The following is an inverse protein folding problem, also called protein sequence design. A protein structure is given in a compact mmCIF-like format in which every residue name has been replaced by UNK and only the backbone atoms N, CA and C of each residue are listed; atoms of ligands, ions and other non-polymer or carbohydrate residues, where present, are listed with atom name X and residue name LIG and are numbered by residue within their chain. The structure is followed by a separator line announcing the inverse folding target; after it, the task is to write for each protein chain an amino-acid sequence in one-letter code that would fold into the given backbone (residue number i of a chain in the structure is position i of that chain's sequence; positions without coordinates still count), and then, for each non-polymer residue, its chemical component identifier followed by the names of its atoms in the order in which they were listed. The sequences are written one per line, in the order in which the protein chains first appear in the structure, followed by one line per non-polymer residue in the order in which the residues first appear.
data_IF_768741277830
#
_entry.id   IF_768741277830
#
_cell.length_a   1.000
_cell.length_b   1.000
_cell.length_c   1.000
_cell.angle_alpha   90.00
_cell.angle_beta   90.00
_cell.angle_gamma   90.00
#
_symmetry.space_group_name_H-M   'P 1'
#
loop_
_entity.id
_entity.type
_entity.pdbx_description
1 polymer ?
#
# COMPACT_ATOMS: atom_id res chain seq x y z
N UNK A 1 -2.62 36.85 3.85
CA UNK A 1 -2.97 35.38 3.74
C UNK A 1 -1.88 33.86 4.03
N UNK A 2 -1.26 33.44 4.96
CA UNK A 2 -0.38 32.65 5.22
C UNK A 2 -1.24 31.19 4.40
N UNK A 3 -0.56 30.42 3.57
CA UNK A 3 -1.60 29.05 3.55
C UNK A 3 -0.80 28.31 4.34
N UNK A 4 -1.76 27.30 5.25
CA UNK A 4 -1.60 26.41 6.26
C UNK A 4 -0.85 25.36 4.96
N UNK A 5 1.02 25.36 5.83
CA UNK A 5 1.56 24.11 5.05
C UNK A 5 0.83 22.76 5.03
N UNK A 6 0.75 22.18 4.05
CA UNK A 6 0.08 21.27 3.82
C UNK A 6 0.68 19.92 4.45
N UNK A 7 0.20 18.87 5.10
CA UNK A 7 0.65 17.61 5.67
C UNK A 7 1.21 16.59 4.45
N UNK A 8 0.79 16.85 3.26
CA UNK A 8 0.83 15.79 1.86
C UNK A 8 1.56 17.16 1.37
N UNK A 9 2.76 16.61 0.44
CA UNK A 9 3.05 16.89 -0.89
C UNK A 9 2.52 16.69 -2.27
N UNK A 10 2.25 18.08 -3.15
CA UNK A 10 1.63 18.26 -3.92
C UNK A 10 1.33 16.98 -5.26
N UNK A 11 2.94 16.19 -4.94
CA UNK A 11 2.45 14.87 -6.18
C UNK A 11 2.22 13.72 -5.01
N UNK A 12 1.81 13.70 -3.59
CA UNK A 12 1.55 12.64 -3.31
C UNK A 12 2.47 12.30 -2.17
N UNK A 13 2.89 11.07 -1.49
CA UNK A 13 3.89 10.55 -1.09
C UNK A 13 4.65 9.19 -2.08
N UNK A 14 4.94 9.67 -3.21
CA UNK A 14 5.16 8.38 -3.86
C UNK A 14 4.29 6.82 -3.61
N UNK A 15 5.08 5.87 -4.47
CA UNK A 15 5.13 4.36 -4.33
C UNK A 15 5.57 3.81 -2.78
N UNK A 16 5.04 2.92 -2.26
CA UNK A 16 5.53 2.82 -0.71
C UNK A 16 6.40 2.40 -0.45
N UNK A 17 7.29 1.85 -1.83
CA UNK A 17 8.97 1.62 -1.45
C UNK A 17 10.17 2.35 -1.76
N UNK A 18 9.63 3.91 -1.93
CA UNK A 18 10.58 4.83 -2.20
C UNK A 18 9.86 6.30 -1.12
N UNK A 19 9.24 5.13 -0.04
CA UNK A 19 9.11 6.50 1.16
C UNK A 19 9.73 5.95 2.24
N UNK A 20 9.87 7.21 2.42
CA UNK A 20 10.83 6.92 4.26
C UNK A 20 10.34 7.63 5.24
N UNK A 21 10.84 6.96 5.87
CA UNK A 21 10.19 7.59 7.79
C UNK A 21 10.77 8.45 8.47
N UNK A 22 9.53 9.65 8.60
CA UNK A 22 10.16 10.91 9.42
C UNK A 22 11.01 10.60 10.25
N UNK A 23 11.65 9.85 10.77
CA UNK A 23 12.42 9.41 12.25
C UNK A 23 13.08 10.58 12.80
N UNK A 24 13.25 11.68 12.51
CA UNK A 24 14.49 12.92 12.81
C UNK A 24 13.69 13.52 13.92
N UNK A 25 12.50 13.88 14.66
CA UNK A 25 11.43 14.43 15.28
C UNK A 25 11.22 13.44 16.42
N UNK A 26 11.29 14.23 17.45
CA UNK A 26 10.63 14.56 18.67
C UNK A 26 9.35 14.35 18.50
N UNK A 27 8.68 12.81 18.95
CA UNK A 27 7.73 13.11 18.85
C UNK A 27 6.39 13.15 19.98
N UNK A 28 7.42 13.76 21.03
CA UNK A 28 6.18 13.95 22.46
C UNK A 28 5.87 13.20 23.12
N UNK A 29 6.40 11.83 22.74
CA UNK A 29 6.30 10.45 23.57
C UNK A 29 7.11 10.11 25.06
N UNK A 30 6.90 10.18 25.93
CA UNK A 30 7.99 9.81 27.27
C UNK A 30 8.56 8.41 26.77
N UNK A 31 9.93 8.57 26.96
CA UNK A 31 10.89 7.92 27.05
C UNK A 31 10.28 6.28 27.36
N UNK A 32 11.08 4.99 26.92
CA UNK A 32 10.06 3.87 26.73
C UNK A 32 9.30 3.44 26.23
N UNK A 33 8.60 4.28 25.57
CA UNK A 33 7.14 4.59 24.87
C UNK A 33 6.84 3.43 23.46
N UNK A 34 6.58 2.65 23.51
CA UNK A 34 6.20 1.27 22.36
C UNK A 34 5.50 1.72 21.28
N UNK A 35 5.32 1.97 20.11
CA UNK A 35 4.44 1.98 19.41
C UNK A 35 3.94 0.46 18.48
N UNK A 36 3.13 0.28 18.49
CA UNK A 36 2.57 -0.81 18.13
C UNK A 36 1.30 0.06 16.60
N UNK A 37 1.86 -0.30 15.25
CA UNK A 37 0.44 -0.61 14.26
C UNK A 37 -0.22 -1.06 14.14
N UNK A 38 -1.71 -0.88 14.64
CA UNK A 38 -2.85 -1.80 14.48
C UNK A 38 -2.90 -1.84 12.82
N UNK A 39 -2.48 -0.98 11.89
CA UNK A 39 -2.63 -1.36 10.34
C UNK A 39 -1.52 -0.82 10.12
N UNK A 40 -1.21 -1.92 9.39
CA UNK A 40 -0.17 -2.39 8.11
C UNK A 40 -0.05 -2.78 6.61
N UNK A 41 0.36 -2.30 5.69
CA UNK A 41 0.15 -3.14 4.22
C UNK A 41 1.36 -3.42 4.04
N UNK A 42 1.30 -4.69 3.26
CA UNK A 42 2.74 -5.17 2.12
C UNK A 42 2.39 -4.89 0.98
N UNK A 43 3.55 -4.90 0.00
CA UNK A 43 3.70 -4.76 -1.05
C UNK A 43 3.48 -6.17 -1.76
N UNK A 44 2.66 -6.28 -2.87
CA UNK A 44 3.04 -7.73 -3.59
C UNK A 44 3.28 -7.42 -5.03
N UNK A 45 4.06 -8.47 -5.52
CA UNK A 45 4.72 -8.46 -6.94
C UNK A 45 4.36 -9.80 -7.62
N UNK A 46 3.76 -10.32 -6.99
CA UNK A 46 3.10 -11.77 -7.39
C UNK A 46 1.63 -12.01 -7.11
N UNK A 47 1.03 -13.29 -7.99
CA UNK A 47 -0.45 -13.66 -8.02
C UNK A 47 -0.31 -14.72 -7.01
N UNK A 48 -0.74 -14.16 -5.65
CA UNK A 48 -0.33 -15.29 -4.84
C UNK A 48 -1.62 -15.83 -4.39
N UNK A 49 -2.42 -15.01 -4.73
CA UNK A 49 -4.21 -15.64 -4.78
C UNK A 49 -4.43 -16.65 -5.62
N UNK A 50 -3.68 -16.08 -6.85
CA UNK A 50 -4.45 -17.53 -7.41
C UNK A 50 -3.66 -18.68 -7.22
N UNK A 51 -2.11 -18.78 -6.90
CA UNK A 51 -1.44 -19.82 -6.84
C UNK A 51 -1.56 -20.67 -5.32
N UNK A 52 -2.55 -20.23 -4.37
CA UNK A 52 -2.75 -20.95 -3.20
C UNK A 52 -4.14 -21.13 -3.27
N UNK A 53 -4.80 -20.07 -4.18
CA UNK A 53 -6.38 -20.69 -4.06
C UNK A 53 -6.79 -22.06 -4.20
N UNK A 54 -7.51 -22.79 -3.73
CA UNK A 54 -8.30 -24.06 -3.92
C UNK A 54 -8.24 -24.38 -5.62
N UNK A 55 -8.29 -25.60 -5.88
CA UNK A 55 -8.12 -25.80 -7.31
C UNK A 55 -9.31 -25.59 -8.47
N UNK A 56 -10.54 -26.10 -8.08
CA UNK A 56 -11.82 -25.39 -8.32
C UNK A 56 -12.36 -23.86 -7.85
N UNK A 57 -11.01 -23.06 -7.60
CA UNK A 57 -11.55 -21.92 -7.43
C UNK A 57 -11.19 -20.73 -7.78
N UNK A 58 -9.58 -20.93 -8.64
CA UNK A 58 -8.49 -20.45 -9.31
C UNK A 58 -8.86 -20.06 -10.07
N UNK A 59 -9.61 -19.79 -11.10
CA UNK A 59 -10.31 -18.70 -11.75
C UNK A 59 -11.38 -17.65 -11.67
N UNK A 60 -11.65 -18.32 -9.37
CA UNK A 60 -12.25 -17.09 -9.21
C UNK A 60 -11.48 -16.37 -8.67
N UNK A 61 -10.16 -16.31 -8.26
CA UNK A 61 -9.03 -15.82 -7.03
C UNK A 61 -9.10 -13.95 -7.74
N UNK A 62 -8.44 -13.48 -6.64
CA UNK A 62 -7.89 -11.95 -7.24
C UNK A 62 -6.81 -12.24 -7.89
N UNK A 63 -6.76 -11.56 -8.80
CA UNK A 63 -5.40 -11.87 -9.66
C UNK A 63 -4.53 -10.69 -9.44
N UNK A 64 -2.91 -10.72 -9.47
CA UNK A 64 -1.99 -9.48 -9.00
C UNK A 64 -1.62 -9.63 -11.17
N UNK A 65 -1.37 -8.05 -11.16
CA UNK A 65 -0.54 -7.58 -12.77
C UNK A 65 -0.22 -6.82 -12.38
N UNK A 66 1.40 -6.64 -13.32
CA UNK A 66 1.58 -4.98 -13.24
C UNK A 66 1.49 -4.46 -14.54
N UNK A 67 0.60 -3.10 -14.44
CA UNK A 67 0.17 -1.91 -15.01
C UNK A 67 0.78 -0.62 -15.13
N UNK A 68 0.65 0.49 -15.91
CA UNK A 68 0.87 1.65 -15.72
C UNK A 68 1.79 2.22 -14.49
N UNK A 69 2.93 1.17 -14.40
CA UNK A 69 3.75 1.82 -13.67
C UNK A 69 3.37 1.10 -11.68
N UNK A 70 2.45 0.25 -11.74
CA UNK A 70 1.86 -0.02 -10.15
C UNK A 70 1.65 -1.64 -10.52
N UNK A 71 1.70 -2.16 -9.44
CA UNK A 71 0.52 -3.65 -9.39
C UNK A 71 -0.45 -3.27 -8.57
N UNK A 72 -1.64 -3.99 -10.18
CA UNK A 72 -2.84 -3.90 -9.80
C UNK A 72 -3.27 -5.09 -8.60
N UNK A 73 -4.23 -5.10 -8.42
CA UNK A 73 -5.50 -6.21 -8.15
C UNK A 73 -7.07 -5.89 -8.61
N UNK A 74 -7.54 -7.16 -8.66
CA UNK A 74 -8.74 -7.29 -9.75
C UNK A 74 -9.15 -8.84 -9.49
N UNK A 75 -10.14 -8.83 -10.31
CA UNK A 75 -10.95 -10.04 -10.96
C UNK A 75 -9.70 -10.68 -12.85
N UNK A 76 -9.33 -9.74 -12.62
CA UNK A 76 -8.50 -9.72 -13.97
C UNK A 76 -8.29 -8.46 -14.31
N UNK A 77 -7.13 -8.47 -15.58
CA UNK A 77 -6.59 -7.63 -16.36
C UNK A 77 -8.01 -6.67 -17.13
N UNK A 78 -8.05 -4.94 -16.68
CA UNK A 78 -9.01 -4.45 -16.58
C UNK A 78 -9.95 -4.11 -15.72
N UNK A 79 -10.14 -5.21 -14.74
CA UNK A 79 -11.39 -5.26 -14.26
C UNK A 79 -10.29 -5.36 -12.70
N UNK A 80 -10.53 -4.04 -12.31
CA UNK A 80 -9.68 -3.62 -10.75
C UNK A 80 -10.99 -3.50 -9.92
N UNK A 81 -11.11 -3.84 -8.18
CA UNK A 81 -11.74 -3.95 -7.61
C UNK A 81 -11.88 -2.30 -7.23
N UNK A 82 -11.17 -1.03 -7.31
CA UNK A 82 -11.00 -0.29 -6.94
C UNK A 82 -12.19 0.77 -7.85
N UNK A 83 -13.08 1.90 -7.92
CA UNK A 83 -13.76 2.64 -8.66
C UNK A 83 -12.94 3.33 -9.97
#
# INVERSE_FOLDING_TARGET
MMSAPTLYPPGGLGAPKDRHTHADDDNGLPAGTEVFSADNHISLSEDIFYEKFPAELKEKAPRIWYEDGAYMVGKGKGQTFLP
#
